data_IF_048043795559
#
_entry.id   IF_048043795559
#
_cell.length_a   1.000
_cell.length_b   1.000
_cell.length_c   1.000
_cell.angle_alpha   90.00
_cell.angle_beta   90.00
_cell.angle_gamma   90.00
#
_symmetry.space_group_name_H-M   'P 1'
#
loop_
_entity.id
_entity.type
_entity.pdbx_description
1 polymer ?
#
# COMPACT_ATOMS: atom_id res chain seq x y z
N UNK A 1 2.63 7.17 12.76
CA UNK A 1 2.15 7.50 14.23
C UNK A 1 1.33 6.63 14.47
N UNK A 2 0.49 6.03 14.17
CA UNK A 2 -0.58 5.10 14.81
C UNK A 2 -0.14 3.85 14.74
N UNK A 3 0.99 3.36 13.74
CA UNK A 3 1.51 2.07 14.00
C UNK A 3 2.21 1.83 14.53
N UNK A 4 3.19 2.85 15.35
CA UNK A 4 3.98 2.69 16.30
C UNK A 4 3.56 2.76 17.90
N UNK A 5 2.33 3.04 18.23
CA UNK A 5 1.37 3.16 19.06
C UNK A 5 0.96 1.36 19.42
N UNK A 6 0.44 1.08 17.86
CA UNK A 6 -0.03 0.04 18.13
C UNK A 6 1.07 -1.40 18.30
N UNK A 7 1.92 -1.19 17.78
CA UNK A 7 3.02 -2.12 18.13
C UNK A 7 3.57 -2.05 19.51
N UNK A 8 3.64 -1.00 20.36
CA UNK A 8 4.16 -0.72 21.43
C UNK A 8 3.20 -1.44 22.49
N UNK A 9 1.43 -1.11 22.12
CA UNK A 9 0.96 -1.58 23.09
C UNK A 9 0.20 -3.43 23.12
N UNK A 10 0.71 -3.32 21.73
CA UNK A 10 0.42 -5.16 21.31
C UNK A 10 1.44 -5.77 21.76
N UNK A 11 2.72 -5.38 20.79
CA UNK A 11 3.87 -6.21 21.32
C UNK A 11 4.71 -6.15 22.48
N UNK A 12 4.45 -4.44 23.03
CA UNK A 12 5.59 -3.93 23.49
C UNK A 12 6.41 -3.58 23.04
N UNK A 13 6.60 -3.12 21.78
CA UNK A 13 7.74 -3.04 21.10
C UNK A 13 8.59 -1.46 21.25
N UNK A 14 9.91 -1.55 21.59
CA UNK A 14 10.47 -0.33 21.57
C UNK A 14 10.84 0.74 20.76
N UNK A 15 10.95 1.82 20.62
CA UNK A 15 11.11 2.80 18.95
C UNK A 15 12.30 2.31 18.39
N UNK A 16 13.11 0.96 18.94
CA UNK A 16 14.47 0.72 18.61
C UNK A 16 14.01 -0.56 17.45
N UNK A 17 12.78 -1.39 17.91
CA UNK A 17 12.34 -2.44 17.24
C UNK A 17 11.32 -1.97 15.94
N UNK A 18 10.86 -1.25 16.15
CA UNK A 18 10.04 -0.33 15.42
C UNK A 18 10.69 -0.05 13.99
N UNK A 19 11.65 0.67 14.50
CA UNK A 19 12.72 1.29 13.33
C UNK A 19 12.84 0.41 12.48
N UNK A 20 13.77 -0.75 13.28
CA UNK A 20 14.35 -2.34 12.57
C UNK A 20 13.13 -2.36 11.48
N UNK A 21 11.94 -2.97 11.92
CA UNK A 21 11.16 -3.40 11.34
C UNK A 21 10.75 -1.97 10.21
N UNK A 22 11.06 -0.79 10.31
CA UNK A 22 10.31 0.10 9.23
C UNK A 22 11.85 0.91 8.21
N UNK A 23 13.07 0.34 8.90
CA UNK A 23 13.85 0.37 8.01
C UNK A 23 13.78 -1.09 6.87
N UNK A 24 13.27 -2.13 7.07
CA UNK A 24 13.07 -3.21 6.39
C UNK A 24 11.79 -3.05 5.14
N UNK A 25 11.24 -2.66 5.67
CA UNK A 25 9.82 -2.57 5.21
C UNK A 25 9.33 -0.87 4.12
N UNK A 26 10.09 -0.05 4.68
CA UNK A 26 10.14 1.24 3.59
C UNK A 26 11.21 0.54 2.39
N UNK A 27 12.36 0.08 2.28
CA UNK A 27 12.51 -0.05 1.39
C UNK A 27 12.14 -1.07 0.21
N UNK A 28 11.76 -2.33 0.93
CA UNK A 28 11.28 -3.55 0.41
C UNK A 28 9.89 -2.64 -0.16
N UNK A 29 9.25 -2.13 0.16
CA UNK A 29 7.75 -1.41 -0.02
C UNK A 29 8.54 -0.68 -1.64
N UNK A 30 9.23 0.57 -1.55
CA UNK A 30 9.97 1.02 -2.81
C UNK A 30 10.18 0.20 -4.04
N UNK A 31 10.61 -0.77 -3.24
CA UNK A 31 11.66 -1.74 -4.63
C UNK A 31 10.20 -2.69 -5.21
N UNK A 32 9.55 -2.95 -5.00
CA UNK A 32 8.02 -3.80 -4.51
C UNK A 32 7.16 -2.56 -5.54
N UNK A 33 6.99 -1.49 -5.61
CA UNK A 33 6.57 -0.32 -6.29
C UNK A 33 7.30 -0.16 -7.79
N UNK A 34 8.65 -0.75 -7.99
CA UNK A 34 9.47 0.20 -9.25
C UNK A 34 9.31 -1.20 -10.12
N UNK A 35 9.14 -2.62 -9.05
CA UNK A 35 9.69 -3.48 -9.92
C UNK A 35 8.12 -4.59 -10.70
N UNK A 36 7.40 -4.62 -9.67
CA UNK A 36 6.11 -5.13 -9.56
C UNK A 36 4.74 -4.56 -10.21
N UNK A 37 4.74 -3.63 -10.12
CA UNK A 37 3.79 -2.64 -11.03
C UNK A 37 4.25 -2.76 -12.66
N UNK A 38 5.15 -2.36 -12.64
CA UNK A 38 5.71 -2.85 -14.41
C UNK A 38 5.35 -4.04 -14.85
N UNK A 39 6.01 -4.59 -13.99
CA UNK A 39 6.33 -6.52 -14.40
C UNK A 39 4.63 -7.07 -14.75
N UNK A 40 3.51 -6.84 -13.50
CA UNK A 40 1.89 -6.72 -13.64
C UNK A 40 1.44 -6.20 -14.80
N UNK A 41 1.84 -4.56 -15.42
CA UNK A 41 1.12 -3.86 -16.30
C UNK A 41 1.52 -4.63 -17.46
N UNK A 42 2.71 -5.19 -17.57
CA UNK A 42 3.80 -4.99 -18.75
C UNK A 42 4.10 -6.31 -19.29
N UNK A 43 4.23 -7.00 -18.23
CA UNK A 43 4.75 -8.80 -18.52
C UNK A 43 3.61 -9.53 -18.55
N UNK A 44 2.71 -9.17 -17.77
CA UNK A 44 1.05 -10.08 -17.58
C UNK A 44 0.20 -9.32 -18.27
N UNK A 45 0.48 -8.29 -18.35
CA UNK A 45 -0.52 -7.40 -19.68
C UNK A 45 -2.18 -7.27 -18.72
N UNK A 46 -2.13 -7.13 -17.06
CA UNK A 46 -2.77 -6.83 -16.01
C UNK A 46 -3.45 -5.76 -16.46
N UNK A 47 -5.21 -5.35 -16.92
CA UNK A 47 -5.81 -4.32 -16.91
C UNK A 47 -5.66 -3.75 -15.37
N UNK A 48 -5.77 -2.47 -15.35
CA UNK A 48 -5.79 -1.47 -14.42
C UNK A 48 -7.13 -2.11 -13.13
N UNK A 49 -8.09 -2.23 -13.78
CA UNK A 49 -9.10 -3.33 -12.80
C UNK A 49 -8.68 -3.81 -12.32
N UNK A 50 -7.37 -5.05 -12.56
CA UNK A 50 -7.35 -6.21 -11.90
C UNK A 50 -6.18 -6.22 -11.39
N UNK A 51 -5.14 -5.47 -11.60
CA UNK A 51 -3.97 -4.69 -10.52
C UNK A 51 -4.66 -3.86 -9.26
N UNK A 52 -5.70 -3.02 -9.63
CA UNK A 52 -6.32 -2.59 -8.42
C UNK A 52 -7.01 -3.49 -7.58
N UNK A 53 -8.36 -4.51 -7.95
CA UNK A 53 -8.58 -5.57 -7.30
C UNK A 53 -7.29 -6.67 -6.81
N UNK A 54 -6.36 -6.89 -6.92
CA UNK A 54 -5.25 -7.66 -6.73
C UNK A 54 -5.08 -6.98 -5.07
N UNK A 55 -4.43 -5.53 -5.12
CA UNK A 55 -3.65 -5.07 -4.63
C UNK A 55 -4.44 -4.59 -3.63
N UNK A 56 -6.22 -4.61 -3.71
CA UNK A 56 -7.03 -4.32 -2.48
C UNK A 56 -6.86 -5.00 -1.80
N UNK A 57 -6.85 -6.55 -2.48
CA UNK A 57 -7.28 -8.15 -1.97
C UNK A 57 -6.14 -8.25 -0.65
N UNK A 58 -4.80 -7.91 -1.62
CA UNK A 58 -3.72 -8.19 -0.37
C UNK A 58 -3.70 -6.98 0.46
N UNK A 59 -4.31 -5.87 0.56
CA UNK A 59 -3.90 -4.74 1.33
C UNK A 59 -4.70 -5.66 2.86
N UNK A 60 -6.21 -5.73 2.18
CA UNK A 60 -7.14 -6.37 3.21
C UNK A 60 -6.43 -7.44 4.06
N UNK A 61 -5.54 -8.85 2.92
CA UNK A 61 -5.31 -9.83 4.31
C UNK A 61 -3.86 -9.40 4.51
N UNK A 62 -3.27 -8.13 4.43
CA UNK A 62 -2.29 -7.66 5.15
C UNK A 62 -2.76 -6.86 6.23
N UNK A 63 -3.91 -6.42 6.56
CA UNK A 63 -4.58 -5.54 7.72
C UNK A 63 -5.09 -6.89 8.70
N UNK A 64 -5.65 -7.80 8.27
CA UNK A 64 -6.08 -9.49 8.88
C UNK A 64 -4.77 -10.07 9.35
N UNK A 65 -3.84 -10.03 8.67
CA UNK A 65 -2.54 -10.48 9.24
C UNK A 65 -2.07 -9.52 10.54
N UNK A 66 -1.47 -8.54 10.49
CA UNK A 66 -1.62 -7.34 11.23
C UNK A 66 -2.64 -7.30 12.16
N UNK A 67 -3.82 -7.34 12.42
CA UNK A 67 -4.72 -7.38 13.41
C UNK A 67 -4.13 -8.56 13.90
N UNK A 68 -4.12 -9.91 13.69
CA UNK A 68 -4.89 -11.11 14.34
C UNK A 68 -3.19 -11.68 15.05
N UNK A 69 -2.29 -10.79 14.82
CA UNK A 69 -0.86 -11.34 14.37
C UNK A 69 -0.65 -11.35 16.70
N UNK A 70 -0.34 -12.72 16.92
CA UNK A 70 0.13 -12.83 18.13
C UNK A 70 1.78 -12.48 18.84
N UNK A 71 2.65 -12.35 17.44
CA UNK A 71 3.67 -11.62 18.03
C UNK A 71 4.36 -10.87 16.42
N UNK A 72 5.09 -9.67 16.78
CA UNK A 72 5.93 -8.46 16.04
C UNK A 72 6.08 -9.02 14.63
N UNK A 73 6.69 -10.26 14.73
CA UNK A 73 7.16 -10.79 13.55
C UNK A 73 6.14 -11.43 12.39
N UNK A 74 4.64 -11.17 12.86
CA UNK A 74 4.00 -11.00 11.74
C UNK A 74 4.26 -9.98 10.96
N UNK A 75 4.12 -8.69 11.90
CA UNK A 75 4.57 -7.24 10.40
C UNK A 75 5.65 -7.24 9.65
N UNK A 76 6.67 -8.38 9.69
CA UNK A 76 7.52 -8.31 8.52
C UNK A 76 6.69 -9.38 7.46
N UNK A 77 6.17 -10.46 7.62
CA UNK A 77 5.24 -10.93 6.59
C UNK A 77 3.89 -10.27 6.13
N UNK A 78 3.33 -9.21 6.68
CA UNK A 78 2.51 -8.32 6.05
C UNK A 78 3.07 -7.69 5.08
N UNK A 79 4.20 -7.47 5.43
CA UNK A 79 4.85 -5.97 4.11
C UNK A 79 5.39 -7.35 3.20
N UNK A 80 5.85 -8.68 3.51
CA UNK A 80 6.49 -9.72 1.70
C UNK A 80 4.79 -9.47 1.51
N UNK A 81 3.49 -9.46 2.41
CA UNK A 81 2.40 -9.83 1.64
C UNK A 81 2.11 -8.32 0.87
N UNK A 82 2.41 -7.51 1.14
CA UNK A 82 1.93 -6.71 0.64
C UNK A 82 2.39 -5.87 -0.87
N UNK A 83 3.81 -7.06 -0.87
CA UNK A 83 4.57 -6.66 -1.98
C UNK A 83 4.15 -7.00 -3.48
N UNK A 84 3.42 -8.40 -3.31
CA UNK A 84 2.11 -8.43 -4.47
C UNK A 84 0.60 -7.69 -5.13
N UNK A 85 0.37 -6.90 -4.12
CA UNK A 85 -0.47 -6.05 -4.52
C UNK A 85 0.47 -4.56 -4.28
N UNK A 86 1.51 -4.36 -4.70
CA UNK A 86 1.97 -2.95 -5.08
C UNK A 86 1.55 -2.40 -6.35
N UNK A 87 0.59 -1.57 -6.43
CA UNK A 87 -0.19 -0.92 -7.74
C UNK A 87 -1.67 -0.42 -7.55
N UNK A 88 -2.23 -0.43 -6.30
CA UNK A 88 -4.08 0.43 -6.24
C UNK A 88 -3.82 1.73 -6.43
N UNK A 89 -2.75 2.03 -5.80
CA UNK A 89 -2.68 3.90 -6.15
C UNK A 89 -2.19 4.39 -7.39
N UNK A 90 -1.53 3.62 -8.48
CA UNK A 90 -1.02 3.77 -10.13
C UNK A 90 -2.47 3.41 -10.56
N UNK A 91 -3.37 2.03 -10.43
CA UNK A 91 -4.23 1.92 -11.06
C UNK A 91 -5.95 2.84 -10.93
N UNK A 92 -5.53 3.27 -9.16
CA UNK A 92 -7.09 4.56 -9.36
C UNK A 92 -6.48 5.48 -10.58
N UNK A 93 -5.28 6.26 -10.54
CA UNK A 93 -5.25 7.15 -10.78
C UNK A 93 -5.00 7.11 -12.40
N UNK A 94 -4.38 5.92 -13.00
CA UNK A 94 -4.48 5.34 -14.30
C UNK A 94 -5.79 5.22 -14.95
N UNK A 95 -6.93 4.60 -13.88
CA UNK A 95 -8.40 4.65 -14.52
C UNK A 95 -9.03 6.38 -14.56
N UNK A 96 -9.05 7.05 -13.61
CA UNK A 96 -9.61 8.20 -13.68
C UNK A 96 -8.71 8.60 -14.97
N UNK A 97 -7.48 9.12 -15.23
CA UNK A 97 -7.30 9.92 -16.51
C UNK A 97 -8.06 9.08 -17.67
N UNK A 98 -8.26 8.06 -18.02
CA UNK A 98 -8.99 7.30 -19.02
C UNK A 98 -10.29 7.69 -18.78
N UNK A 99 -11.26 8.14 -17.88
CA UNK A 99 -12.34 8.29 -17.87
C UNK A 99 -12.79 9.84 -17.80
N UNK A 100 -11.33 11.00 -17.54
CA UNK A 100 -11.81 12.07 -17.46
C UNK A 100 -11.39 12.74 -19.02
N UNK A 101 -11.60 13.80 -19.20
CA UNK A 101 -11.39 14.84 -20.92
C UNK A 101 -10.12 15.48 -19.80
N UNK A 102 -9.28 15.51 -21.03
CA UNK A 102 -7.41 16.32 -20.36
C UNK A 102 -7.43 17.81 -19.70
N UNK A 103 -8.56 18.38 -19.68
CA UNK A 103 -8.77 19.75 -19.29
C UNK A 103 -9.22 19.41 -17.79
N UNK A 104 -9.71 18.47 -17.09
CA UNK A 104 -10.39 18.03 -15.72
C UNK A 104 -9.44 17.33 -14.66
N UNK A 105 -8.71 16.50 -15.66
CA UNK A 105 -8.13 15.51 -14.96
C UNK A 105 -6.78 16.69 -13.71
N UNK A 106 -6.62 17.64 -14.14
CA UNK A 106 -6.17 18.89 -12.81
C UNK A 106 -6.89 18.62 -11.80
N UNK A 107 -8.00 18.79 -11.46
CA UNK A 107 -9.30 19.00 -10.93
C UNK A 107 -9.71 18.22 -10.42
N UNK A 108 -9.58 16.85 -10.84
CA UNK A 108 -9.80 14.95 -10.18
C UNK A 108 -8.94 15.31 -9.46
N UNK A 109 -7.56 15.06 -9.44
CA UNK A 109 -6.40 14.79 -9.12
C UNK A 109 -6.57 15.96 -7.71
N UNK A 110 -7.15 16.96 -7.62
CA UNK A 110 -6.76 17.93 -6.65
C UNK A 110 -8.29 17.52 -5.05
N UNK A 111 -9.20 16.96 -5.77
CA UNK A 111 -10.40 16.43 -5.27
C UNK A 111 -9.93 15.07 -4.60
N UNK A 112 -8.63 14.49 -5.32
CA UNK A 112 -8.30 12.72 -4.69
C UNK A 112 -7.27 13.18 -3.67
N UNK A 113 -6.33 14.44 -3.90
CA UNK A 113 -5.55 14.69 -2.62
C UNK A 113 -5.99 15.43 -1.65
N UNK A 114 -7.21 16.50 -1.50
CA UNK A 114 -8.11 16.84 -1.16
C UNK A 114 -8.83 15.76 0.33
N UNK A 115 -9.18 14.29 -0.33
CA UNK A 115 -9.77 13.03 -0.04
C UNK A 115 -8.59 12.36 0.81
N UNK A 116 -7.42 12.36 0.57
CA UNK A 116 -6.32 11.58 0.84
C UNK A 116 -5.94 12.52 2.28
N UNK A 117 -6.13 13.89 2.24
CA UNK A 117 -5.67 14.77 3.02
C UNK A 117 -6.75 14.57 4.42
N UNK A 118 -7.84 14.48 4.55
CA UNK A 118 -8.90 14.32 4.71
C UNK A 118 -9.02 12.82 5.73
N UNK A 119 -8.66 11.51 5.12
CA UNK A 119 -8.64 10.40 5.52
C UNK A 119 -6.96 10.51 5.67
N UNK A 120 -6.51 10.58 6.80
CA UNK A 120 -4.63 10.22 7.35
C UNK A 120 -5.37 8.42 7.21
N UNK A 121 -4.80 8.11 6.46
CA UNK A 121 -4.34 6.55 6.06
C UNK A 121 -3.03 6.15 6.95
#
# INVERSE_FOLDING_TARGET
GNTYLYTRKKFGWNYIDYTYWSMFSTPVTMIASGIVLPFQSVYLGFDDYLIGFIGSSTEMFKHVIEGTAPDGWYMYLGTIVIIVGFGVSASIRSSLTKLVSPDEIGAVFAVLALAETLLPL
#
